data_IF_920761517156
#
_entry.id   IF_920761517156
#
_cell.length_a   1.000
_cell.length_b   1.000
_cell.length_c   1.000
_cell.angle_alpha   90.00
_cell.angle_beta   90.00
_cell.angle_gamma   90.00
#
_symmetry.space_group_name_H-M   'P 1'
#
loop_
_entity.id
_entity.type
_entity.pdbx_description
1 polymer ?
#
# COMPACT_ATOMS: atom_id res chain seq x y z
N UNK A 1 4.38 1.16 6.46
CA UNK A 1 5.40 1.79 6.41
C UNK A 1 6.55 1.38 7.57
N UNK A 2 5.95 1.15 9.15
CA UNK A 2 7.42 0.06 9.56
C UNK A 2 8.27 -1.03 8.70
N UNK A 3 7.91 -1.45 7.61
CA UNK A 3 8.51 -2.97 7.33
C UNK A 3 9.96 -2.17 6.14
N UNK A 4 9.54 -0.98 5.76
CA UNK A 4 10.63 -0.42 5.06
C UNK A 4 11.56 0.39 5.95
N UNK A 5 11.26 1.00 6.63
CA UNK A 5 12.31 1.60 8.07
C UNK A 5 12.67 0.52 9.11
N UNK A 6 12.55 -0.49 9.00
CA UNK A 6 13.31 -1.16 9.29
C UNK A 6 14.30 -2.83 8.14
N UNK A 7 14.36 -2.21 7.04
CA UNK A 7 15.13 -3.23 6.19
C UNK A 7 16.70 -2.52 6.08
N UNK A 8 17.67 -3.20 6.28
CA UNK A 8 18.68 -3.00 6.43
C UNK A 8 19.69 -2.24 5.72
N UNK A 9 20.27 -1.04 5.88
CA UNK A 9 20.49 -0.36 5.41
C UNK A 9 19.91 0.75 5.06
N UNK A 10 18.36 1.01 5.29
CA UNK A 10 17.66 2.13 5.12
C UNK A 10 17.77 3.34 6.38
N UNK A 11 18.89 3.10 7.14
CA UNK A 11 19.45 3.82 8.40
C UNK A 11 20.61 4.43 8.07
N UNK A 12 21.19 3.93 6.88
CA UNK A 12 22.34 4.82 6.14
C UNK A 12 22.27 5.49 5.38
N UNK A 13 20.79 5.77 4.70
CA UNK A 13 20.52 6.85 3.40
C UNK A 13 20.18 8.23 4.53
N UNK A 14 20.29 9.29 3.80
CA UNK A 14 20.25 10.79 4.20
C UNK A 14 18.69 10.86 4.23
N UNK A 15 18.18 12.12 5.33
CA UNK A 15 16.84 11.51 5.09
C UNK A 15 16.44 12.00 3.97
N UNK A 16 16.61 12.98 2.93
CA UNK A 16 16.04 13.02 1.74
C UNK A 16 16.04 12.07 1.06
N UNK A 17 16.66 11.07 0.91
CA UNK A 17 17.10 9.33 0.26
C UNK A 17 16.32 8.99 0.75
N UNK A 18 15.69 8.68 2.42
CA UNK A 18 14.64 8.07 3.46
C UNK A 18 13.36 8.41 2.21
N UNK A 19 13.48 10.10 2.16
CA UNK A 19 11.93 10.23 1.77
C UNK A 19 11.63 10.00 0.52
N UNK A 20 12.89 9.94 -0.17
CA UNK A 20 12.76 9.52 -2.05
C UNK A 20 12.14 8.03 -2.14
N UNK A 21 12.86 7.48 -1.06
CA UNK A 21 12.00 5.61 -1.00
C UNK A 21 10.73 5.67 -1.09
N UNK A 22 10.55 6.33 0.46
CA UNK A 22 9.33 6.17 0.93
C UNK A 22 8.24 6.82 -0.03
N UNK A 23 8.53 7.94 -0.53
CA UNK A 23 7.72 8.46 -1.66
C UNK A 23 7.72 8.14 -3.13
N UNK A 24 8.67 6.98 -3.27
CA UNK A 24 8.85 6.69 -4.98
C UNK A 24 7.39 6.66 -5.56
N UNK A 25 7.54 7.24 -6.46
CA UNK A 25 5.79 7.47 -7.20
C UNK A 25 5.48 5.94 -8.10
N UNK A 26 6.36 5.00 -8.24
CA UNK A 26 6.36 3.93 -9.02
C UNK A 26 5.39 2.94 -7.90
N UNK A 27 5.85 2.88 -6.86
CA UNK A 27 4.97 2.51 -5.43
C UNK A 27 3.44 2.75 -5.02
N UNK A 28 3.20 4.06 -5.55
CA UNK A 28 1.77 4.18 -5.45
C UNK A 28 0.74 4.08 -6.59
N UNK A 29 -0.90 3.24 -6.00
CA UNK A 29 -2.05 3.48 -6.53
C UNK A 29 -3.10 4.39 -6.20
N UNK A 30 -2.81 5.19 -7.28
CA UNK A 30 -3.88 6.29 -6.70
C UNK A 30 -5.27 5.49 -6.25
N UNK A 31 -6.11 6.14 -5.10
CA UNK A 31 -7.40 6.21 -4.90
C UNK A 31 -8.34 7.39 -4.32
N UNK A 32 -9.33 7.39 -4.36
CA UNK A 32 -10.29 7.74 -4.45
C UNK A 32 -9.98 8.63 -2.50
N UNK A 33 -10.55 9.78 -2.18
CA UNK A 33 -10.37 10.16 -0.68
C UNK A 33 -11.16 9.21 0.37
N UNK A 34 -11.96 8.67 -0.37
CA UNK A 34 -12.52 7.82 0.60
C UNK A 34 -12.64 6.34 0.47
N UNK A 35 -11.98 5.93 -0.49
CA UNK A 35 -11.35 4.51 -0.76
C UNK A 35 -9.75 4.51 0.06
N UNK A 36 -9.11 5.69 0.04
CA UNK A 36 -7.61 5.72 1.03
C UNK A 36 -8.50 5.38 2.27
N UNK A 37 -8.79 6.42 2.53
CA UNK A 37 -9.77 6.27 4.39
C UNK A 37 -10.16 5.40 4.53
N UNK A 38 -10.99 4.56 3.89
CA UNK A 38 -11.51 3.26 3.64
C UNK A 38 -10.69 2.09 3.91
N UNK A 39 -9.76 1.70 3.16
CA UNK A 39 -8.42 1.15 3.75
C UNK A 39 -7.52 1.25 4.83
N UNK A 40 -7.54 2.41 4.66
CA UNK A 40 -5.90 3.04 5.90
C UNK A 40 -5.15 1.65 5.65
N UNK A 41 -4.25 1.45 6.92
CA UNK A 41 -3.32 0.65 6.60
C UNK A 41 -3.50 -1.11 6.38
N UNK A 42 -5.02 -1.40 6.10
CA UNK A 42 -5.04 -2.87 5.77
C UNK A 42 -4.15 -3.11 4.28
N UNK A 43 -4.39 -4.60 3.94
CA UNK A 43 -3.71 -5.18 3.60
C UNK A 43 -4.84 -4.84 2.00
N UNK A 44 -4.23 -5.35 0.30
CA UNK A 44 -5.68 -5.82 -0.20
C UNK A 44 -6.31 -6.71 0.18
N UNK A 45 -6.00 -7.76 0.81
CA UNK A 45 -6.59 -8.91 1.21
C UNK A 45 -7.76 -8.59 2.43
N UNK A 46 -7.15 -7.97 3.37
CA UNK A 46 -8.22 -7.35 4.01
C UNK A 46 -9.05 -6.67 4.18
N UNK A 47 -9.04 -5.34 3.13
CA UNK A 47 -9.76 -4.35 2.70
C UNK A 47 -11.08 -5.07 1.53
N UNK A 48 -12.03 -5.77 2.31
CA UNK A 48 -13.13 -6.22 1.43
C UNK A 48 -13.99 -5.36 1.16
N UNK A 49 -14.49 -4.59 1.86
CA UNK A 49 -16.17 -3.43 1.94
C UNK A 49 -15.55 -2.38 2.63
N UNK A 50 -16.17 -1.27 1.67
CA UNK A 50 -16.31 0.32 2.35
C UNK A 50 -17.61 0.17 3.84
N UNK A 51 -16.71 -0.05 4.74
CA UNK A 51 -17.17 0.54 5.64
C UNK A 51 -18.80 0.90 6.25
N UNK A 52 -18.88 2.25 5.84
CA UNK A 52 -19.67 3.07 5.80
C UNK A 52 -21.12 2.89 4.91
N UNK A 53 -20.71 2.44 3.69
CA UNK A 53 -21.47 2.29 2.62
C UNK A 53 -22.06 0.82 2.41
N UNK A 54 -21.63 0.18 3.19
CA UNK A 54 -21.66 -1.91 3.30
C UNK A 54 -21.48 -2.48 1.58
N UNK A 55 -20.61 -1.51 0.60
CA UNK A 55 -20.68 -1.67 -0.31
C UNK A 55 -18.90 -2.39 -0.64
N UNK A 56 -19.41 -3.73 -1.62
CA UNK A 56 -18.04 -4.50 -1.49
C UNK A 56 -17.02 -3.90 -2.87
N UNK A 57 -15.92 -4.18 -2.02
CA UNK A 57 -14.67 -3.78 -3.10
C UNK A 57 -14.81 -4.22 -4.04
N UNK A 58 -14.61 -3.14 -5.57
CA UNK A 58 -14.42 -4.44 -6.79
C UNK A 58 -13.27 -5.44 -6.76
N UNK A 59 -13.94 -6.94 -7.17
CA UNK A 59 -13.13 -8.07 -7.03
C UNK A 59 -12.55 -7.73 -7.97
N UNK A 60 -12.34 -7.41 -8.90
CA UNK A 60 -11.39 -7.11 -10.24
C UNK A 60 -9.89 -6.53 -9.91
N UNK A 61 -10.14 -5.21 -9.16
CA UNK A 61 -9.24 -4.34 -9.06
C UNK A 61 -8.70 -5.03 -7.73
N UNK A 62 -9.11 -5.94 -6.93
CA UNK A 62 -8.61 -6.71 -5.34
C UNK A 62 -7.96 -7.14 -5.77
N UNK A 63 -8.56 -8.45 -6.90
CA UNK A 63 -7.38 -9.21 -6.89
C UNK A 63 -6.46 -8.98 -7.69
N UNK A 64 -6.15 -8.18 -8.85
CA UNK A 64 -4.83 -7.22 -9.16
C UNK A 64 -4.18 -6.67 -8.66
N UNK A 65 -4.58 -6.07 -7.17
CA UNK A 65 -4.00 -5.77 -6.26
C UNK A 65 -2.83 -6.70 -5.34
N UNK A 66 -4.26 -7.67 -4.55
CA UNK A 66 -2.81 -8.83 -4.23
C UNK A 66 -2.17 -9.33 -4.82
N UNK A 67 -1.87 -9.72 -6.04
CA UNK A 67 -1.69 -10.17 -6.93
C UNK A 67 -0.12 -9.16 -6.68
N UNK A 68 -0.19 -7.91 -7.00
CA UNK A 68 0.85 -7.16 -6.87
C UNK A 68 1.51 -6.91 -5.30
N UNK A 69 0.91 -7.06 -4.94
CA UNK A 69 1.29 -6.63 -3.02
C UNK A 69 2.33 -7.90 -2.90
N UNK A 70 2.05 -9.23 -3.25
CA UNK A 70 2.61 -10.62 -3.42
C UNK A 70 3.85 -10.87 -4.06
N UNK A 71 3.93 -10.10 -5.48
CA UNK A 71 5.12 -10.12 -6.19
C UNK A 71 6.46 -9.24 -5.68
N UNK A 72 6.17 -8.27 -4.97
CA UNK A 72 6.50 -7.62 -3.99
C UNK A 72 7.10 -8.03 -2.54
N UNK A 73 6.54 -8.93 -2.18
CA UNK A 73 7.24 -9.22 -0.97
C UNK A 73 7.75 -10.77 -1.06
N UNK A 74 7.58 -11.01 -2.39
CA UNK A 74 9.04 -11.88 -2.94
C UNK A 74 10.04 -11.45 -3.66
N UNK A 75 10.26 -10.50 -4.33
CA UNK A 75 11.71 -9.54 -4.42
C UNK A 75 12.52 -9.17 -3.13
#
# INVERSE_FOLDING_TARGET
MDNIAKMDGFEMLTREQQIEVLNNPKNFIGLSEAANKSKGPKSYSDWTVYKKENLMIDSTFRKKMIEKERQIEIE
#
